data_IF_388755750682
#
_entry.id   IF_388755750682
#
_cell.length_a   1.000
_cell.length_b   1.000
_cell.length_c   1.000
_cell.angle_alpha   90.00
_cell.angle_beta   90.00
_cell.angle_gamma   90.00
#
_symmetry.space_group_name_H-M   'P 1'
#
loop_
_entity.id
_entity.type
_entity.pdbx_description
1 polymer ?
#
# COMPACT_ATOMS: atom_id res chain seq x y z
N UNK A 1 27.72 -23.56 -13.75
CA UNK A 1 28.49 -23.62 -12.22
C UNK A 1 27.33 -23.53 -11.38
N UNK A 2 26.46 -24.84 -10.94
CA UNK A 2 25.71 -25.42 -10.16
C UNK A 2 26.00 -25.36 -8.43
N UNK A 3 25.24 -24.90 -7.80
CA UNK A 3 25.82 -24.90 -6.24
C UNK A 3 25.53 -26.12 -5.98
N UNK A 4 26.16 -27.14 -5.65
CA UNK A 4 26.28 -27.87 -4.78
C UNK A 4 26.99 -27.97 -3.63
N UNK A 5 26.70 -27.04 -2.78
CA UNK A 5 26.94 -27.31 -1.52
C UNK A 5 26.17 -26.47 -0.70
N UNK A 6 25.10 -26.81 -0.32
CA UNK A 6 24.32 -26.96 1.05
C UNK A 6 24.04 -27.71 2.02
N UNK A 7 25.63 -28.01 2.90
CA UNK A 7 25.13 -29.04 3.65
C UNK A 7 24.31 -28.44 4.79
N UNK A 8 23.84 -28.76 5.28
CA UNK A 8 22.69 -28.49 6.44
C UNK A 8 23.81 -27.39 7.63
N UNK A 9 25.01 -27.75 7.93
CA UNK A 9 26.03 -27.44 9.08
C UNK A 9 26.86 -25.90 8.24
N UNK A 10 26.48 -25.21 6.81
CA UNK A 10 27.31 -24.58 6.19
C UNK A 10 26.80 -22.97 6.67
N UNK A 11 27.40 -22.41 7.04
CA UNK A 11 27.38 -20.87 7.88
C UNK A 11 26.97 -19.97 6.22
N UNK A 12 26.26 -19.41 6.72
CA UNK A 12 26.18 -18.34 5.42
C UNK A 12 26.91 -17.19 5.04
N UNK A 13 27.85 -16.96 4.14
CA UNK A 13 29.00 -16.66 3.26
C UNK A 13 28.62 -14.99 3.33
N UNK A 14 27.33 -14.62 3.20
CA UNK A 14 26.73 -13.28 3.25
C UNK A 14 25.39 -13.06 2.51
N UNK A 15 24.95 -12.07 2.58
CA UNK A 15 23.83 -11.57 1.94
C UNK A 15 23.72 -10.80 0.51
N UNK A 16 23.16 -11.52 -0.59
CA UNK A 16 22.81 -10.35 -1.52
C UNK A 16 21.35 -9.96 -1.47
N UNK A 17 20.76 -8.73 -1.66
CA UNK A 17 20.41 -7.32 -1.39
C UNK A 17 19.65 -6.68 -3.05
N UNK A 18 18.62 -7.51 -3.71
CA UNK A 18 18.10 -6.43 -4.61
C UNK A 18 16.94 -5.66 -4.37
N UNK A 19 17.07 -4.89 -4.77
CA UNK A 19 16.06 -3.39 -4.49
C UNK A 19 15.73 -3.27 -6.28
N UNK A 20 14.41 -3.73 -5.83
CA UNK A 20 13.90 -2.41 -7.33
C UNK A 20 13.09 -1.32 -6.61
N UNK A 21 12.69 -0.31 -7.12
CA UNK A 21 12.25 0.94 -7.58
C UNK A 21 11.39 0.98 -8.43
N UNK A 22 10.27 1.38 -7.92
CA UNK A 22 8.23 0.77 -8.55
C UNK A 22 8.02 2.48 -8.92
N UNK A 23 9.10 3.61 -9.01
CA UNK A 23 8.82 4.79 -9.42
C UNK A 23 8.04 4.84 -10.69
N UNK A 24 8.64 4.33 -11.78
CA UNK A 24 7.69 4.53 -13.10
C UNK A 24 6.41 3.46 -13.17
N UNK A 25 6.06 2.49 -12.34
CA UNK A 25 4.54 2.09 -12.21
C UNK A 25 3.73 3.03 -11.41
N UNK A 26 4.16 3.68 -10.50
CA UNK A 26 3.39 4.88 -9.88
C UNK A 26 3.37 5.75 -10.97
N UNK A 27 4.04 6.71 -11.49
CA UNK A 27 4.10 7.62 -12.52
C UNK A 27 2.75 7.22 -13.80
N UNK A 28 2.98 5.79 -13.84
CA UNK A 28 1.74 5.35 -14.81
C UNK A 28 0.61 4.95 -14.22
N UNK A 29 0.13 5.40 -12.85
CA UNK A 29 -0.86 5.65 -12.49
C UNK A 29 -1.61 6.85 -12.51
N UNK A 30 -0.42 7.78 -11.63
CA UNK A 30 -0.84 8.79 -11.79
C UNK A 30 -1.68 9.54 -13.23
N UNK A 31 -0.89 9.49 -14.84
CA UNK A 31 -1.75 9.21 -15.26
C UNK A 31 -3.42 8.85 -15.50
N UNK A 32 -4.09 7.95 -14.80
CA UNK A 32 -5.15 7.32 -14.94
C UNK A 32 -6.06 8.30 -13.86
N UNK A 33 -7.38 8.44 -14.79
CA UNK A 33 -8.69 9.26 -14.06
C UNK A 33 -9.36 8.25 -12.47
N UNK A 34 -8.45 7.44 -12.40
CA UNK A 34 -8.83 6.56 -10.55
C UNK A 34 -7.93 6.60 -9.54
N UNK A 35 -8.56 6.72 -8.82
CA UNK A 35 -6.76 6.54 -6.97
C UNK A 35 -6.68 4.93 -7.50
N UNK A 36 -5.73 5.07 -7.13
CA UNK A 36 -4.91 3.77 -7.15
C UNK A 36 -3.95 3.40 -5.81
N UNK A 37 -3.71 2.38 -4.59
CA UNK A 37 -3.15 2.49 -3.93
C UNK A 37 -2.38 1.35 -3.64
N UNK A 38 -1.64 0.81 -3.11
CA UNK A 38 -1.28 -0.87 -2.72
C UNK A 38 -0.86 -0.61 -1.16
N UNK A 39 -1.33 -1.80 -0.44
CA UNK A 39 -1.32 -1.66 1.15
C UNK A 39 -0.19 -3.12 1.16
N UNK A 40 0.73 -3.18 2.51
CA UNK A 40 1.45 -4.15 2.96
C UNK A 40 -0.02 -4.79 3.98
N UNK A 41 1.14 -5.87 4.63
CA UNK A 41 0.01 -6.60 5.75
C UNK A 41 -0.37 -6.03 7.00
N UNK A 42 0.87 -4.89 7.25
CA UNK A 42 0.35 -3.95 8.74
C UNK A 42 -0.75 -2.94 7.73
N UNK A 43 -1.37 -2.87 6.97
CA UNK A 43 -2.16 -1.89 6.11
C UNK A 43 -1.60 -0.40 6.23
N UNK A 44 -0.01 -0.48 5.73
CA UNK A 44 0.45 0.89 5.14
C UNK A 44 0.45 1.02 3.45
N UNK A 45 0.17 2.33 2.99
CA UNK A 45 0.26 2.54 1.86
C UNK A 45 1.13 2.49 1.74
N UNK A 46 2.19 1.60 0.99
CA UNK A 46 3.54 1.93 0.29
C UNK A 46 4.06 2.56 -0.98
N UNK A 47 2.53 2.57 -2.02
CA UNK A 47 2.33 2.71 -3.20
C UNK A 47 1.18 3.50 -3.51
N UNK A 48 0.93 4.67 -4.14
CA UNK A 48 0.11 5.41 -4.49
C UNK A 48 -0.01 6.30 -6.13
N UNK A 49 -0.75 6.23 -6.69
CA UNK A 49 -0.98 7.43 -7.57
C UNK A 49 -0.73 8.98 -7.34
N UNK A 50 -1.33 9.16 -5.68
CA UNK A 50 -1.35 10.18 -5.22
C UNK A 50 0.08 10.22 -4.27
N UNK A 51 0.85 11.08 -3.76
CA UNK A 51 1.74 10.48 -3.14
C UNK A 51 1.83 11.13 -2.03
N UNK A 52 0.67 12.04 -1.64
CA UNK A 52 0.24 12.56 -0.22
C UNK A 52 -0.10 11.46 0.72
N UNK A 53 -1.01 10.16 0.01
CA UNK A 53 -1.04 9.26 0.43
C UNK A 53 -0.22 8.42 0.83
N UNK A 54 1.21 8.12 0.53
CA UNK A 54 2.53 7.31 0.92
C UNK A 54 2.64 7.56 2.48
N UNK A 55 2.76 6.01 2.61
CA UNK A 55 3.26 5.94 4.23
C UNK A 55 2.16 6.40 5.14
N UNK A 56 0.95 6.59 4.61
CA UNK A 56 -0.47 6.67 5.17
C UNK A 56 -0.92 5.48 5.74
N UNK A 57 -1.26 5.06 7.17
CA UNK A 57 -1.84 3.92 7.55
C UNK A 57 -3.19 3.93 6.74
N UNK A 58 -4.13 2.85 6.37
CA UNK A 58 -5.35 2.60 5.81
C UNK A 58 -6.42 3.08 6.61
N UNK A 59 -6.22 2.75 7.72
CA UNK A 59 -6.91 3.33 9.27
C UNK A 59 -6.33 3.18 10.44
N UNK A 60 -7.05 3.98 11.54
CA UNK A 60 -6.22 4.35 12.47
C UNK A 60 -5.53 3.12 13.74
N UNK A 61 -4.25 3.59 14.03
CA UNK A 61 -3.49 2.78 14.72
C UNK A 61 -3.78 2.71 15.97
N UNK A 62 -3.89 1.84 16.48
CA UNK A 62 -3.71 1.73 17.91
C UNK A 62 -2.54 2.09 18.34
N UNK A 63 -2.43 2.56 19.78
CA UNK A 63 -0.65 3.28 20.19
C UNK A 63 0.33 1.67 20.29
N UNK A 64 -0.56 0.83 20.78
CA UNK A 64 0.10 -0.81 20.41
C UNK A 64 0.85 -1.07 19.10
N UNK A 65 -0.24 -1.01 17.85
CA UNK A 65 0.18 -0.51 16.90
C UNK A 65 1.39 -0.28 16.23
N UNK A 66 1.63 1.36 16.75
CA UNK A 66 2.23 2.18 16.48
C UNK A 66 3.65 1.69 17.07
N UNK A 67 3.48 1.54 18.45
CA UNK A 67 5.12 0.79 18.96
C UNK A 67 5.52 -0.41 18.68
N UNK A 68 5.09 -1.24 18.19
CA UNK A 68 5.19 -2.32 17.26
C UNK A 68 5.76 -2.09 15.54
N UNK A 69 5.25 -1.19 14.68
CA UNK A 69 5.88 -0.71 13.84
C UNK A 69 6.78 -0.18 13.87
N UNK A 70 7.16 0.90 15.08
CA UNK A 70 8.42 1.85 15.46
C UNK A 70 9.37 0.59 15.78
N UNK A 71 9.39 -0.04 16.48
CA UNK A 71 10.30 -1.11 16.97
C UNK A 71 11.18 -1.91 15.77
N UNK A 72 9.89 -1.70 14.62
CA UNK A 72 10.23 -2.82 13.75
C UNK A 72 11.38 -1.57 12.51
N UNK A 73 11.23 -0.31 12.61
CA UNK A 73 11.94 0.83 11.72
C UNK A 73 11.47 0.30 10.30
N UNK A 74 10.76 -0.69 9.66
CA UNK A 74 10.49 -0.74 8.80
C UNK A 74 9.97 0.52 7.50
N UNK A 75 9.31 1.50 8.41
CA UNK A 75 8.44 2.66 7.84
C UNK A 75 9.36 3.86 8.63
N UNK A 76 10.56 3.82 8.62
CA UNK A 76 11.39 4.72 9.32
C UNK A 76 10.52 5.35 10.65
N UNK A 77 10.86 6.90 10.68
CA UNK A 77 10.40 8.06 11.41
C UNK A 77 9.03 8.28 11.00
N UNK A 78 8.35 7.82 9.50
CA UNK A 78 7.25 8.08 9.19
C UNK A 78 5.98 8.17 10.65
N UNK A 79 4.66 8.99 10.38
CA UNK A 79 3.83 9.38 11.27
C UNK A 79 2.73 8.24 11.29
N UNK A 80 2.86 8.13 10.18
CA UNK A 80 1.64 6.84 9.93
C UNK A 80 0.39 7.31 10.03
N UNK A 81 0.19 8.69 9.29
CA UNK A 81 -1.59 9.25 10.02
C UNK A 81 -2.14 8.31 8.82
N UNK A 82 -3.50 8.28 9.52
CA UNK A 82 -4.53 7.97 9.09
C UNK A 82 -4.95 8.11 7.35
N UNK A 83 -5.18 7.63 6.49
CA UNK A 83 -5.32 7.85 5.01
C UNK A 83 -6.92 8.83 4.70
N UNK A 84 -7.62 8.43 6.01
CA UNK A 84 -8.96 8.95 5.62
C UNK A 84 -9.83 8.45 4.88
N UNK A 85 -9.29 7.01 4.28
CA UNK A 85 -10.14 6.37 3.41
C UNK A 85 -10.94 5.40 4.26
N UNK A 86 -12.48 5.63 4.08
CA UNK A 86 -13.73 5.13 4.68
C UNK A 86 -14.09 3.70 3.55
N UNK A 87 -14.45 2.23 4.13
CA UNK A 87 -14.95 1.30 3.34
C UNK A 87 -16.12 1.22 4.22
N UNK A 88 -17.02 1.32 3.07
CA UNK A 88 -18.62 1.24 3.14
C UNK A 88 -19.28 -0.24 2.74
N UNK A 89 -19.14 -0.65 1.54
CA UNK A 89 -19.77 -1.59 1.23
C UNK A 89 -19.03 -2.79 0.40
N UNK A 90 -18.84 -4.21 0.71
CA UNK A 90 -18.56 -5.18 -0.54
C UNK A 90 -18.87 -4.83 -1.64
N UNK A 91 -18.28 -5.42 -3.02
CA UNK A 91 -18.76 -4.78 -3.95
C UNK A 91 -18.36 -6.07 -4.78
N UNK A 92 -19.37 -7.08 -5.37
CA UNK A 92 -18.69 -8.16 -5.67
C UNK A 92 -17.45 -9.04 -4.97
N UNK A 93 -16.96 -10.04 -5.58
CA UNK A 93 -16.36 -10.86 -5.14
C UNK A 93 -14.28 -10.16 -4.98
N UNK A 94 -13.73 -9.78 -3.64
CA UNK A 94 -12.87 -9.36 -3.61
C UNK A 94 -12.46 -7.64 -4.07
N UNK A 95 -13.85 -7.17 -3.99
CA UNK A 95 -13.60 -5.78 -4.01
C UNK A 95 -14.40 -4.98 -3.26
N UNK A 96 -13.93 -3.85 -2.39
CA UNK A 96 -14.91 -3.03 -1.28
C UNK A 96 -15.40 -1.46 -2.02
N UNK A 97 -16.25 -1.07 -1.69
CA UNK A 97 -16.44 0.39 -2.19
C UNK A 97 -15.67 1.48 -1.07
N UNK A 98 -14.99 1.90 -1.45
CA UNK A 98 -14.49 3.14 -0.49
C UNK A 98 -15.54 5.02 -0.73
N UNK A 99 -15.03 5.42 0.28
CA UNK A 99 -15.52 6.70 -0.06
C UNK A 99 -14.08 7.49 0.52
N UNK A 100 -13.49 8.45 -0.28
CA UNK A 100 -12.66 9.44 0.58
C UNK A 100 -13.00 10.86 1.12
N UNK A 101 -11.96 11.10 2.17
CA UNK A 101 -12.39 12.50 2.54
C UNK A 101 -12.07 13.33 1.74
N UNK A 102 -12.38 13.93 0.61
CA UNK A 102 -12.02 14.81 -0.93
C UNK A 102 -11.80 16.02 0.23
N UNK A 103 -10.10 16.26 -0.28
CA UNK A 103 -10.35 17.71 -0.06
C UNK A 103 -9.93 18.61 -1.42
N UNK A 104 -10.70 17.58 -2.60
CA UNK A 104 -10.03 18.27 -3.95
C UNK A 104 -11.12 18.44 -4.78
N UNK A 105 -12.75 19.06 -4.45
CA UNK A 105 -13.66 19.33 -4.86
C UNK A 105 -13.31 20.53 -6.03
N UNK A 106 -12.12 21.55 -5.47
CA UNK A 106 -11.79 22.43 -5.93
C UNK A 106 -11.16 23.11 -7.20
N UNK A 107 -10.75 21.69 -8.01
CA UNK A 107 -9.58 22.15 -9.09
C UNK A 107 -10.32 22.32 -10.25
N UNK A 108 -11.26 22.05 -10.21
CA UNK A 108 -12.00 22.14 -12.08
C UNK A 108 -13.44 22.53 -11.92
N UNK A 109 -13.80 23.58 -11.50
CA UNK A 109 -14.85 24.06 -11.64
C UNK A 109 -16.10 23.39 -12.14
N UNK A 110 -16.35 22.06 -11.86
CA UNK A 110 -17.49 21.23 -12.25
C UNK A 110 -18.42 21.31 -11.60
N UNK A 111 -19.62 21.46 -12.48
CA UNK A 111 -20.91 21.35 -10.96
C UNK A 111 -21.23 20.15 -10.35
N UNK A 112 -21.53 20.08 -8.80
CA UNK A 112 -21.97 19.20 -8.37
C UNK A 112 -23.18 18.11 -9.42
N UNK A 113 -22.04 17.36 -9.94
CA UNK A 113 -22.74 16.20 -9.92
C UNK A 113 -23.58 15.49 -9.31
N UNK A 114 -24.77 15.25 -9.14
CA UNK A 114 -25.51 14.23 -8.32
C UNK A 114 -25.10 12.97 -7.95
N UNK A 115 -24.55 12.95 -6.55
CA UNK A 115 -24.92 11.36 -5.86
C UNK A 115 -24.57 9.39 -6.51
N UNK A 116 -24.30 9.73 -8.15
CA UNK A 116 -24.67 8.39 -9.12
C UNK A 116 -23.32 7.63 -9.16
N UNK A 117 -21.76 8.22 -9.32
CA UNK A 117 -21.02 7.08 -9.29
C UNK A 117 -20.02 7.35 -7.98
N UNK A 118 -19.86 6.29 -7.01
CA UNK A 118 -18.42 6.37 -6.56
C UNK A 118 -17.53 5.84 -7.48
N UNK A 119 -16.65 6.73 -7.67
CA UNK A 119 -15.10 6.74 -8.40
C UNK A 119 -13.79 5.84 -7.97
N UNK A 120 -14.17 4.67 -7.33
CA UNK A 120 -13.31 4.01 -6.48
C UNK A 120 -13.82 2.35 -6.30
N UNK A 121 -12.59 1.39 -7.13
CA UNK A 121 -12.56 0.39 -6.99
C UNK A 121 -11.13 -0.12 -5.59
N UNK A 122 -11.12 -0.65 -4.90
CA UNK A 122 -10.65 -0.84 -4.11
C UNK A 122 -10.47 -2.60 -4.65
N UNK A 123 -9.13 -3.33 -5.40
CA UNK A 123 -8.55 -4.43 -5.14
C UNK A 123 -7.33 -4.54 -4.74
N UNK A 124 -7.69 -4.99 -3.35
CA UNK A 124 -6.40 -5.72 -2.19
C UNK A 124 -5.61 -6.80 -3.05
N UNK A 125 -4.54 -6.20 -3.68
CA UNK A 125 -3.53 -7.08 -3.81
C UNK A 125 -2.83 -7.78 -2.72
N UNK A 126 -2.76 -8.87 -2.28
CA UNK A 126 -2.25 -9.37 -1.43
C UNK A 126 -0.74 -9.75 -1.92
N UNK A 127 0.47 -8.96 -1.89
CA UNK A 127 1.58 -9.49 -2.03
C UNK A 127 1.80 -10.11 -1.10
N UNK A 128 1.54 -11.52 -0.59
CA UNK A 128 2.20 -12.40 0.32
C UNK A 128 3.82 -12.94 -0.36
N UNK A 129 4.66 -12.24 0.27
CA UNK A 129 6.15 -12.62 0.08
C UNK A 129 6.24 -14.24 0.67
N UNK A 130 5.85 -15.12 -0.32
CA UNK A 130 6.84 -15.94 -0.17
C UNK A 130 7.91 -16.47 0.18
N UNK A 131 8.03 -16.65 1.44
CA UNK A 131 9.38 -17.29 2.24
C UNK A 131 8.52 -18.56 1.97
N UNK A 132 8.97 -19.31 1.23
CA UNK A 132 9.08 -20.78 1.45
C UNK A 132 10.97 -20.98 1.39
N UNK A 133 10.94 -20.98 2.63
CA UNK A 133 12.34 -21.94 3.13
C UNK A 133 12.17 -23.09 3.26
N UNK A 134 12.38 -24.07 2.62
CA UNK A 134 12.94 -25.72 2.87
C UNK A 134 14.14 -25.21 3.42
#
# INVERSE_FOLDING_TARGET
>A
MWLDDTSPDSRPDGVLVVKVLLDDVEESWAEQDAELFVTDSDNIIFMASHPELRMNALYPLTDEQRQTLRDTRRYAMEPLTPSGIEINAPYGLGSQLVSFFSRSAKRWGLPQLDSAYPRVWLANAYLKAANTGD
#
